data_IF_343742004652
#
_entry.id   IF_343742004652
#
_cell.length_a   1.000
_cell.length_b   1.000
_cell.length_c   1.000
_cell.angle_alpha   90.00
_cell.angle_beta   90.00
_cell.angle_gamma   90.00
#
_symmetry.space_group_name_H-M   'P 1'
#
loop_
_entity.id
_entity.type
_entity.pdbx_description
1 polymer ?
#
# COMPACT_ATOMS: atom_id res chain seq x y z
N UNK A 1 -3.39 -11.49 -3.63
CA UNK A 1 -4.21 -10.11 -3.96
C UNK A 1 -5.01 -10.36 -4.82
N UNK A 2 -6.72 -9.61 -4.30
CA UNK A 2 -8.13 -9.79 -4.91
C UNK A 2 -7.75 -8.63 -6.43
N UNK A 3 -8.51 -8.41 -6.97
CA UNK A 3 -9.16 -7.06 -7.62
C UNK A 3 -9.96 -5.97 -6.92
N UNK A 4 -9.20 -4.92 -6.89
CA UNK A 4 -10.44 -3.90 -5.73
C UNK A 4 -11.42 -3.69 -6.51
N UNK A 5 -12.78 -4.03 -6.05
CA UNK A 5 -14.08 -3.01 -7.17
C UNK A 5 -14.10 -1.59 -6.07
N UNK A 6 -13.50 -0.51 -6.54
CA UNK A 6 -13.77 0.69 -5.92
C UNK A 6 -14.34 0.75 -6.55
N UNK A 7 -15.33 2.25 -5.96
CA UNK A 7 -16.49 2.90 -6.26
C UNK A 7 -15.75 4.25 -6.93
N UNK A 8 -15.16 4.96 -5.57
CA UNK A 8 -14.72 6.51 -5.63
C UNK A 8 -13.59 6.34 -4.72
N UNK A 9 -13.16 7.88 -4.32
CA UNK A 9 -11.98 7.80 -3.46
C UNK A 9 -12.39 8.38 -1.81
N UNK A 10 -13.82 8.00 -1.69
CA UNK A 10 -14.14 7.85 -0.34
C UNK A 10 -14.28 6.42 -0.24
N UNK A 11 -14.14 5.18 -0.77
CA UNK A 11 -14.14 3.92 -0.69
C UNK A 11 -12.78 3.80 -0.08
N UNK A 12 -11.72 4.26 -1.10
CA UNK A 12 -10.66 4.04 -1.27
C UNK A 12 -10.70 4.05 0.61
N UNK A 13 -10.98 5.60 0.77
CA UNK A 13 -10.03 6.13 2.43
C UNK A 13 -10.94 4.98 2.94
N UNK A 14 -12.21 4.45 3.39
CA UNK A 14 -12.49 3.42 3.79
C UNK A 14 -11.65 2.15 3.85
N UNK A 15 -11.83 1.53 2.81
CA UNK A 15 -10.73 0.98 3.04
C UNK A 15 -9.60 0.83 3.90
N UNK A 16 -8.91 1.57 3.67
CA UNK A 16 -7.16 2.46 3.97
C UNK A 16 -7.62 1.87 5.93
N UNK A 17 -9.08 3.16 6.36
CA UNK A 17 -9.06 2.59 7.60
C UNK A 17 -9.30 1.67 8.15
N UNK A 18 -10.02 0.69 7.33
CA UNK A 18 -10.08 -0.72 7.64
C UNK A 18 -9.41 -1.88 7.67
N UNK A 19 -7.63 -1.83 7.64
CA UNK A 19 -6.69 -1.97 7.79
C UNK A 19 -6.26 -2.53 6.81
N UNK A 20 -6.80 -2.06 5.40
CA UNK A 20 -6.98 -3.06 4.33
C UNK A 20 -5.82 -2.37 3.64
N UNK A 21 -5.29 -3.62 3.05
CA UNK A 21 -3.87 -3.22 2.34
C UNK A 21 -4.36 -3.03 0.89
N UNK A 22 -3.79 -2.59 0.09
CA UNK A 22 -4.24 -1.31 -0.89
C UNK A 22 -2.88 -2.15 -1.77
N UNK A 23 -3.11 -2.30 -3.10
CA UNK A 23 -1.52 -2.89 -4.23
C UNK A 23 -2.20 -2.21 -5.51
N UNK A 24 -0.73 -1.27 -5.89
CA UNK A 24 -1.09 -1.32 -7.40
C UNK A 24 0.13 -2.19 -7.92
N UNK A 25 -0.81 -3.36 -8.81
CA UNK A 25 0.07 -3.76 -9.81
C UNK A 25 0.86 -2.54 -11.36
N UNK A 26 2.00 -3.12 -11.30
CA UNK A 26 2.80 -2.67 -12.59
C UNK A 26 4.21 -3.55 -12.67
N UNK A 27 4.67 -3.44 -13.42
CA UNK A 27 5.57 -4.61 -14.60
C UNK A 27 7.43 -4.05 -14.39
N UNK A 28 7.24 -2.60 -13.58
CA UNK A 28 8.36 -1.83 -12.95
C UNK A 28 8.50 -2.17 -11.59
N UNK A 29 7.44 -2.62 -11.14
CA UNK A 29 7.88 -3.62 -9.72
C UNK A 29 8.61 -4.59 -9.47
N UNK A 30 9.66 -5.00 -8.73
CA UNK A 30 9.65 -6.12 -8.69
C UNK A 30 9.52 -6.82 -6.87
N UNK A 31 9.11 -6.37 -6.04
CA UNK A 31 8.51 -7.09 -5.08
C UNK A 31 7.51 -7.41 -4.66
N UNK A 32 7.16 -8.00 -4.06
CA UNK A 32 5.87 -8.20 -3.70
C UNK A 32 4.63 -8.71 -4.74
N UNK A 33 5.57 -9.17 -5.68
CA UNK A 33 4.63 -9.93 -6.80
C UNK A 33 4.44 -9.21 -7.59
N UNK A 34 4.89 -7.97 -7.99
CA UNK A 34 5.17 -6.89 -8.94
C UNK A 34 3.46 -6.06 -8.31
N UNK A 35 3.84 -5.61 -7.77
CA UNK A 35 2.84 -4.40 -6.23
C UNK A 35 3.94 -3.50 -5.84
N UNK A 36 3.43 -2.30 -5.89
CA UNK A 36 3.51 -1.41 -4.87
C UNK A 36 2.11 -1.61 -3.52
N UNK A 37 2.86 -1.71 -2.54
CA UNK A 37 1.71 -1.71 -1.49
C UNK A 37 1.36 -0.24 -0.49
N UNK A 38 0.44 -0.35 -0.39
CA UNK A 38 -0.77 0.91 0.29
C UNK A 38 -0.96 0.42 1.29
N UNK A 39 -1.34 1.25 2.84
CA UNK A 39 -1.86 1.05 3.78
C UNK A 39 -2.13 2.16 4.72
N UNK A 40 -2.79 2.48 5.67
CA UNK A 40 -2.85 3.34 6.31
C UNK A 40 -2.38 2.90 7.83
N UNK A 41 -1.50 3.47 8.19
CA UNK A 41 -1.15 3.45 9.83
C UNK A 41 -1.52 4.62 10.85
N UNK A 42 -2.26 3.93 11.38
CA UNK A 42 -3.58 4.57 12.37
C UNK A 42 -2.45 5.25 13.61
N UNK A 43 -1.43 4.91 13.96
CA UNK A 43 -0.26 5.59 14.99
C UNK A 43 -0.07 6.44 14.52
N UNK A 44 0.45 6.86 13.26
CA UNK A 44 1.19 7.82 12.94
C UNK A 44 0.05 8.61 11.90
N UNK A 45 -1.34 8.13 11.45
CA UNK A 45 -2.19 9.17 11.23
C UNK A 45 -1.89 9.61 9.60
N UNK A 46 -1.10 8.47 9.12
CA UNK A 46 -0.74 8.45 7.61
C UNK A 46 -0.82 7.42 7.07
N UNK A 47 -0.86 7.34 5.55
CA UNK A 47 -0.58 5.98 4.43
C UNK A 47 0.76 6.05 4.33
N UNK A 48 1.12 5.03 4.23
CA UNK A 48 2.27 4.16 3.73
C UNK A 48 2.41 3.56 2.40
N UNK A 49 3.40 3.92 1.58
CA UNK A 49 3.67 3.34 0.62
C UNK A 49 4.77 2.89 0.62
N UNK A 50 4.90 1.55 0.40
CA UNK A 50 5.84 0.63 0.18
C UNK A 50 6.35 -0.05 -1.88
N UNK A 51 7.18 0.60 -2.12
CA UNK A 51 8.05 -0.04 -3.31
C UNK A 51 8.73 -0.80 -3.29
N UNK A 52 9.29 -1.90 -4.43
CA UNK A 52 10.50 -1.69 -4.81
C UNK A 52 10.80 -2.13 -6.64
N UNK A 53 11.94 -1.87 -6.81
CA UNK A 53 11.79 -1.61 -8.68
C UNK A 53 13.04 -2.47 -9.34
N UNK A 54 12.87 -3.04 -10.38
CA UNK A 54 13.56 -3.48 -10.77
C UNK A 54 15.16 -3.23 -10.85
N UNK A 55 15.22 -1.46 -11.57
CA UNK A 55 16.43 -0.95 -11.25
C UNK A 55 16.94 -0.36 -10.40
N UNK A 56 15.84 -0.12 -9.07
CA UNK A 56 16.53 0.07 -7.60
C UNK A 56 16.01 -0.87 -6.69
N UNK A 57 16.74 -2.54 -6.41
CA UNK A 57 16.13 -3.62 -5.49
C UNK A 57 15.97 -3.22 -4.12
N UNK A 58 16.11 -1.66 -3.61
CA UNK A 58 15.92 -1.42 -2.12
C UNK A 58 14.42 -1.19 -2.22
N UNK A 59 14.05 -1.83 -1.24
CA UNK A 59 12.71 -1.07 -0.48
C UNK A 59 12.29 0.48 -0.19
N UNK A 60 11.76 0.91 -0.71
CA UNK A 60 11.20 2.33 -0.66
C UNK A 60 10.20 2.75 0.09
N UNK A 61 9.88 3.46 1.49
CA UNK A 61 9.05 3.47 2.05
C UNK A 61 8.40 4.78 2.08
N UNK A 62 7.69 5.36 1.81
CA UNK A 62 7.29 6.99 1.87
C UNK A 62 5.77 7.30 2.18
N UNK A 63 6.04 8.06 3.03
CA UNK A 63 4.27 8.44 3.58
C UNK A 63 3.48 10.00 3.39
N UNK A 64 2.98 9.28 3.09
CA UNK A 64 1.67 10.10 2.66
C UNK A 64 0.22 10.64 3.22
N UNK A 65 -0.34 11.98 2.98
CA UNK A 65 -1.76 12.22 3.63
C UNK A 65 -2.69 11.01 3.00
N UNK A 66 -3.38 10.70 3.80
CA UNK A 66 -4.56 10.02 3.45
C UNK A 66 -5.57 10.44 2.02
N UNK A 67 -5.82 11.88 2.69
CA UNK A 67 -6.41 12.49 1.01
C UNK A 67 -5.28 12.24 -0.42
N UNK A 68 -3.82 12.42 -0.41
CA UNK A 68 -2.76 12.13 -1.15
C UNK A 68 -2.86 10.99 -1.76
N UNK A 69 -3.17 9.61 -0.73
CA UNK A 69 -2.77 8.59 -1.00
C UNK A 69 -3.99 8.21 -1.87
N UNK A 70 -5.68 8.16 -1.39
CA UNK A 70 -6.75 8.33 -1.68
C UNK A 70 -7.03 8.64 -3.40
N UNK A 71 -6.04 10.01 -3.73
CA UNK A 71 -5.95 10.57 -4.61
C UNK A 71 -5.16 9.56 -5.71
N UNK A 72 -4.33 9.12 -5.27
CA UNK A 72 -2.60 8.36 -5.86
C UNK A 72 -3.85 7.44 -6.17
N UNK A 73 -4.18 6.50 -5.36
CA UNK A 73 -4.84 4.88 -5.27
C UNK A 73 -6.15 4.76 -6.63
N UNK A 74 -7.04 5.70 -6.19
CA UNK A 74 -8.04 6.50 -7.51
C UNK A 74 -7.34 6.37 -8.93
N UNK A 75 -6.75 7.07 -9.39
CA UNK A 75 -5.86 7.66 -10.57
C UNK A 75 -5.67 6.16 -10.88
N UNK A 76 -5.08 5.34 -10.20
CA UNK A 76 -4.59 3.62 -10.89
C UNK A 76 -5.93 2.90 -10.16
N UNK A 77 -7.03 3.03 -10.24
CA UNK A 77 -8.11 2.28 -9.87
C UNK A 77 -8.46 0.95 -10.83
N UNK A 78 -7.84 1.05 -12.14
CA UNK A 78 -7.88 0.25 -12.99
C UNK A 78 -7.15 -1.32 -12.76
N UNK A 79 -5.82 -0.94 -12.61
CA UNK A 79 -4.58 -1.56 -11.90
C UNK A 79 -4.62 -1.94 -10.14
N UNK A 80 -6.14 -1.38 -9.61
CA UNK A 80 -5.83 -1.81 -8.02
C UNK A 80 -6.17 -2.95 -7.44
N UNK A 81 -5.75 -2.97 -6.58
CA UNK A 81 -5.68 -4.43 -5.99
C UNK A 81 -6.02 -4.75 -4.45
N UNK A 82 -6.58 -5.44 -3.74
CA UNK A 82 -6.57 -5.40 -1.92
C UNK A 82 -5.74 -6.90 -1.65
N UNK A 83 -5.49 -6.67 -0.63
CA UNK A 83 -4.75 -8.10 -0.21
C UNK A 83 -6.33 -8.67 1.12
N UNK A 84 -6.47 -9.91 0.78
CA UNK A 84 -7.09 -10.82 1.26
C UNK A 84 -6.83 -10.87 2.74
N UNK A 85 -5.79 -10.51 3.08
CA UNK A 85 -5.82 -10.31 4.70
C UNK A 85 -5.52 -9.04 4.92
N UNK A 86 -5.92 -8.85 6.50
CA UNK A 86 -5.90 -7.11 6.92
C UNK A 86 -4.20 -7.13 7.33
N UNK A 87 -4.11 -5.89 7.49
CA UNK A 87 -2.96 -5.21 8.09
C UNK A 87 -2.08 -6.03 9.21
N UNK A 88 -3.21 -6.15 10.71
CA UNK A 88 -3.14 -6.36 11.82
C UNK A 88 -2.96 -8.23 11.94
N UNK A 89 -3.46 -8.84 10.40
CA UNK A 89 -3.44 -10.21 10.47
C UNK A 89 -1.65 -10.59 10.14
N UNK A 90 -1.10 -9.61 9.14
CA UNK A 90 -0.32 -9.57 8.10
C UNK A 90 1.39 -9.29 8.81
N UNK A 91 1.79 -10.52 9.49
CA UNK A 91 3.40 -10.49 10.01
C UNK A 91 4.21 -9.85 9.04
N UNK A 92 4.25 -10.28 8.12
CA UNK A 92 5.06 -9.99 6.90
C UNK A 92 5.09 -8.70 6.52
N UNK A 93 3.81 -7.99 6.85
CA UNK A 93 4.10 -6.01 6.95
C UNK A 93 4.33 -5.73 8.08
N UNK A 94 3.86 -6.62 9.22
CA UNK A 94 4.38 -5.70 10.30
C UNK A 94 6.22 -5.74 10.68
N UNK A 95 6.66 -6.47 10.03
CA UNK A 95 8.32 -6.38 9.68
C UNK A 95 8.86 -4.96 8.99
N UNK A 96 8.09 -4.43 8.09
CA UNK A 96 8.29 -3.37 6.97
C UNK A 96 7.91 -1.98 7.93
N UNK A 97 7.36 -1.78 8.71
CA UNK A 97 7.02 -0.87 9.38
C UNK A 97 8.42 -0.72 10.37
N UNK A 98 9.00 -1.87 11.12
CA UNK A 98 10.24 -1.79 11.78
C UNK A 98 11.47 -1.29 10.83
N UNK A 99 11.27 -1.30 9.51
CA UNK A 99 12.17 -1.16 8.72
C UNK A 99 12.92 0.28 8.61
N UNK A 100 12.54 1.45 9.64
CA UNK A 100 13.30 2.32 9.52
C UNK A 100 14.28 2.41 10.65
N UNK A 101 14.28 1.15 11.65
CA UNK A 101 15.84 0.91 12.94
C UNK A 101 16.90 0.24 12.24
N UNK A 102 17.48 1.32 11.09
CA UNK A 102 18.71 0.48 10.56
C UNK A 102 19.75 1.58 10.27
N UNK A 103 20.44 2.07 11.05
CA UNK A 103 21.41 3.43 10.33
C UNK A 103 22.85 2.33 9.42
#
# INVERSE_FOLDING_TARGET
>A
MKKAAIKDKTHIKQLLYADCVLGIKGDRYRAFGGFQLWWYDKERGVCDCCESHWSDPRKKLTHYSLDKAAKILWRHSNSLYMRTKHLSDDKKLETLEHLEDVE
#
